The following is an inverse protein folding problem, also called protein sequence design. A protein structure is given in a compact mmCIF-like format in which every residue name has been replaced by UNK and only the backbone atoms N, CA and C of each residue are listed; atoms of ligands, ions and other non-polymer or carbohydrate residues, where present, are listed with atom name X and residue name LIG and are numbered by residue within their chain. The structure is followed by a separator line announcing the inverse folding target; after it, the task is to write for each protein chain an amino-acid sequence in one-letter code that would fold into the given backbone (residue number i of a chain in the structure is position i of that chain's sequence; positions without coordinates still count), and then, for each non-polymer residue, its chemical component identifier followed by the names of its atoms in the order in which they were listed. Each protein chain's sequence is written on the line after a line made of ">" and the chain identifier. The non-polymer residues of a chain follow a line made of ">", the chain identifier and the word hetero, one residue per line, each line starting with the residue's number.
data_IF_065936467657
#
_entry.id   IF_065936467657
#
_cell.length_a   1.000
_cell.length_b   1.000
_cell.length_c   1.000
_cell.angle_alpha   90.00
_cell.angle_beta   90.00
_cell.angle_gamma   90.00
#
_symmetry.space_group_name_H-M   'P 1'
#
loop_
_entity.id
_entity.type
_entity.pdbx_description
1 polymer ?
#
# COMPACT_ATOMS: atom_id res chain seq x y z
N UNK A 1 -36.11 -16.79 -49.32
CA UNK A 1 -35.21 -16.54 -48.32
C UNK A 1 -35.76 -16.80 -46.98
N UNK A 2 -35.66 -17.49 -45.39
CA UNK A 2 -36.21 -17.49 -44.56
C UNK A 2 -35.89 -16.44 -43.65
N UNK A 3 -36.12 -15.28 -42.77
CA UNK A 3 -35.58 -14.52 -42.10
C UNK A 3 -35.59 -15.38 -40.73
N UNK A 4 -33.81 -15.45 -40.72
CA UNK A 4 -33.37 -15.81 -39.30
C UNK A 4 -33.87 -14.60 -38.46
N UNK A 5 -34.10 -14.98 -37.16
CA UNK A 5 -34.47 -13.84 -35.94
C UNK A 5 -34.08 -14.47 -35.04
N UNK A 6 -32.55 -14.99 -35.13
CA UNK A 6 -31.54 -14.98 -34.04
C UNK A 6 -29.97 -13.97 -34.25
N UNK A 7 -30.26 -13.27 -35.17
CA UNK A 7 -29.38 -12.34 -35.79
C UNK A 7 -28.93 -11.69 -34.75
N UNK A 8 -30.44 -10.89 -34.13
CA UNK A 8 -30.32 -10.00 -33.44
C UNK A 8 -29.90 -10.18 -32.12
N UNK A 9 -28.42 -8.86 -31.72
CA UNK A 9 -28.31 -8.53 -30.48
C UNK A 9 -27.35 -9.68 -29.70
N UNK A 10 -25.94 -9.60 -30.58
CA UNK A 10 -24.75 -9.62 -29.63
C UNK A 10 -24.78 -8.28 -29.05
N UNK A 11 -25.13 -8.01 -27.59
CA UNK A 11 -24.63 -6.84 -26.99
C UNK A 11 -22.82 -6.33 -27.90
N UNK A 12 -22.47 -5.06 -27.96
CA UNK A 12 -21.18 -4.98 -28.26
C UNK A 12 -20.64 -5.45 -26.70
N UNK A 13 -19.10 -6.43 -26.96
CA UNK A 13 -18.56 -6.85 -26.27
C UNK A 13 -18.05 -5.69 -25.70
N UNK A 14 -18.04 -5.37 -24.33
CA UNK A 14 -17.66 -4.31 -23.60
C UNK A 14 -16.05 -4.98 -24.31
N UNK A 15 -15.67 -3.46 -24.20
CA UNK A 15 -14.42 -3.13 -24.55
C UNK A 15 -13.71 -3.26 -23.42
N UNK A 16 -12.61 -4.11 -23.48
CA UNK A 16 -11.41 -4.30 -22.45
C UNK A 16 -10.70 -3.62 -22.05
N UNK A 17 -10.44 -2.75 -21.46
CA UNK A 17 -9.92 -1.71 -21.05
C UNK A 17 -7.84 -2.68 -21.29
N UNK A 18 -7.49 -1.72 -22.26
CA UNK A 18 -5.92 -2.51 -23.23
C UNK A 18 -5.02 -1.96 -22.56
N UNK A 19 -5.08 -1.12 -21.68
CA UNK A 19 -3.93 -0.63 -21.07
C UNK A 19 -3.35 -0.57 -19.35
N UNK A 20 -1.95 -0.77 -19.57
CA UNK A 20 -1.72 -1.04 -17.81
C UNK A 20 -2.06 -0.21 -16.48
N UNK A 21 -2.50 0.99 -17.58
CA UNK A 21 -3.37 2.50 -16.34
C UNK A 21 -5.14 1.99 -16.49
N UNK A 22 -5.76 1.14 -17.45
CA UNK A 22 -6.88 1.06 -17.69
C UNK A 22 -7.51 0.56 -15.82
N UNK A 23 -8.79 1.08 -16.21
CA UNK A 23 -9.19 1.06 -14.20
C UNK A 23 -8.73 1.05 -13.15
N UNK A 24 -7.56 2.18 -13.11
CA UNK A 24 -6.89 2.79 -12.03
C UNK A 24 -7.56 3.39 -11.69
N UNK A 25 -7.83 3.79 -10.38
CA UNK A 25 -8.52 5.24 -9.63
C UNK A 25 -7.42 6.15 -8.71
N UNK A 26 -7.20 6.92 -9.40
CA UNK A 26 -6.05 7.99 -8.68
C UNK A 26 -6.58 8.64 -7.28
N UNK A 27 -7.62 8.83 -7.07
CA UNK A 27 -7.62 9.06 -5.77
C UNK A 27 -7.89 8.27 -4.57
N UNK A 28 -8.18 7.24 -4.68
CA UNK A 28 -7.77 5.72 -3.34
C UNK A 28 -5.95 5.74 -3.79
N UNK A 29 -5.42 5.65 -4.84
CA UNK A 29 -3.91 5.64 -4.38
C UNK A 29 -3.03 7.40 -3.95
N UNK A 30 -3.69 8.43 -3.85
CA UNK A 30 -3.27 9.59 -3.54
C UNK A 30 -3.72 9.34 -1.96
N UNK A 31 -5.01 9.13 -1.52
CA UNK A 31 -5.31 8.86 -0.32
C UNK A 31 -4.49 7.93 0.55
N UNK A 32 -4.45 6.44 -0.34
CA UNK A 32 -3.13 5.65 0.20
C UNK A 32 -1.71 6.70 0.34
N UNK A 33 -1.09 7.22 -0.18
CA UNK A 33 0.29 7.78 0.07
C UNK A 33 -0.30 8.91 1.32
N UNK A 34 -1.02 9.65 1.64
CA UNK A 34 -1.30 9.92 2.76
C UNK A 34 -1.59 9.29 4.09
N UNK A 35 -2.22 7.97 3.93
CA UNK A 35 -2.42 7.39 4.91
C UNK A 35 -0.83 6.67 5.16
N UNK A 36 -0.25 5.89 3.85
CA UNK A 36 1.03 5.76 4.04
C UNK A 36 2.18 6.72 4.89
N UNK A 37 2.02 7.92 4.34
CA UNK A 37 2.98 9.23 5.22
C UNK A 37 2.52 8.94 6.92
N UNK A 38 1.07 9.30 7.29
CA UNK A 38 0.92 9.55 8.21
C UNK A 38 0.80 8.35 9.52
N UNK A 39 1.11 7.02 8.63
CA UNK A 39 1.16 5.64 9.39
C UNK A 39 2.87 5.53 9.93
N UNK A 40 2.99 5.88 8.90
CA UNK A 40 5.07 6.16 8.86
C UNK A 40 4.97 6.90 10.05
N UNK A 41 4.71 8.08 10.07
CA UNK A 41 4.87 9.02 11.02
C UNK A 41 4.29 8.91 12.38
N UNK A 42 3.42 7.94 13.07
CA UNK A 42 2.82 7.34 13.78
C UNK A 42 3.87 6.14 14.27
N UNK A 43 4.57 5.41 13.70
CA UNK A 43 5.03 4.70 13.54
C UNK A 43 6.21 4.88 14.62
N UNK A 44 7.12 5.32 13.78
CA UNK A 44 8.48 6.38 13.90
C UNK A 44 8.24 7.27 15.08
N UNK A 45 7.10 7.57 15.49
CA UNK A 45 6.89 8.54 16.58
C UNK A 45 6.42 7.56 18.27
N UNK A 46 5.70 6.02 18.10
CA UNK A 46 5.68 5.09 18.73
C UNK A 46 7.23 4.51 18.86
N UNK A 47 7.86 4.15 17.61
CA UNK A 47 9.05 3.58 18.00
C UNK A 47 10.05 4.12 18.88
N UNK A 48 10.20 5.70 18.55
CA UNK A 48 11.18 6.81 19.12
C UNK A 48 10.73 6.34 20.89
N UNK A 49 9.54 6.81 20.63
CA UNK A 49 9.20 6.93 22.59
C UNK A 49 8.88 5.55 23.76
N UNK A 50 8.91 4.49 22.61
CA UNK A 50 9.09 3.14 23.64
C UNK A 50 10.58 2.16 23.30
N UNK A 51 11.28 2.61 22.45
CA UNK A 51 12.57 1.92 22.16
C UNK A 51 13.44 2.71 22.21
N UNK A 52 13.56 3.71 21.35
CA UNK A 52 14.70 4.72 20.94
C UNK A 52 15.42 5.66 22.02
N UNK A 53 14.35 6.15 22.79
CA UNK A 53 14.78 7.05 23.91
C UNK A 53 15.22 6.40 25.07
N UNK A 54 14.36 4.93 25.33
CA UNK A 54 15.04 3.87 26.58
C UNK A 54 16.22 3.65 26.18
N UNK A 55 16.88 3.35 25.23
CA UNK A 55 18.18 2.82 25.17
C UNK A 55 19.01 3.82 25.22
N UNK A 56 18.68 5.07 24.00
CA UNK A 56 19.43 6.10 24.24
C UNK A 56 19.56 6.34 25.85
N UNK A 57 18.51 6.55 26.98
CA UNK A 57 18.80 6.87 28.17
C UNK A 57 19.53 5.57 29.48
N UNK A 58 19.53 4.52 28.78
CA UNK A 58 19.93 3.24 28.89
C UNK A 58 21.76 3.54 29.22
N UNK A 59 21.87 3.79 27.60
CA UNK A 59 23.19 4.46 27.39
C UNK A 59 24.20 5.50 28.04
N UNK A 60 23.18 6.18 28.46
CA UNK A 60 23.60 7.43 29.13
C UNK A 60 23.71 8.88 28.29
N UNK A 61 23.12 8.95 26.97
CA UNK A 61 23.15 9.42 26.10
C UNK A 61 21.84 10.56 25.80
N UNK A 62 22.05 11.66 25.23
CA UNK A 62 20.85 12.17 25.47
C UNK A 62 20.91 13.31 24.33
N UNK A 63 19.90 14.46 23.63
CA UNK A 63 20.18 15.26 22.60
C UNK A 63 20.15 14.61 21.10
N UNK A 64 20.00 15.66 20.36
CA UNK A 64 19.43 15.37 18.73
C UNK A 64 20.44 14.66 18.23
N UNK A 65 21.50 15.27 18.53
CA UNK A 65 22.97 14.18 18.13
C UNK A 65 23.05 12.33 18.12
N UNK A 66 22.59 12.27 19.52
CA UNK A 66 22.20 10.96 19.74
C UNK A 66 21.33 10.14 18.97
N UNK A 67 20.00 11.05 18.63
CA UNK A 67 18.89 10.33 18.06
C UNK A 67 19.15 10.19 16.36
N UNK A 68 20.10 11.00 15.98
CA UNK A 68 20.40 11.28 14.68
C UNK A 68 21.82 10.05 14.37
N UNK A 69 22.81 9.81 15.27
CA UNK A 69 23.23 8.53 14.96
C UNK A 69 22.96 7.66 15.31
N UNK A 70 21.96 7.14 16.20
CA UNK A 70 21.09 6.11 16.12
C UNK A 70 20.19 5.46 15.10
N UNK A 71 19.86 6.75 14.48
CA UNK A 71 19.42 6.28 13.16
C UNK A 71 19.60 5.99 11.93
N UNK A 72 21.29 6.11 12.28
CA UNK A 72 22.81 6.33 10.95
C UNK A 72 22.77 4.46 11.33
N UNK A 73 22.75 4.25 12.62
CA UNK A 73 23.12 3.14 13.23
C UNK A 73 22.14 1.78 12.16
N UNK A 74 22.69 0.65 12.25
CA UNK A 74 22.41 -0.66 11.47
C UNK A 74 21.40 -1.07 11.70
N UNK A 75 21.12 -1.02 13.50
CA UNK A 75 19.90 -1.02 13.67
C UNK A 75 18.44 -0.12 13.43
N UNK A 76 19.10 1.40 13.74
CA UNK A 76 18.30 2.93 12.99
C UNK A 76 18.08 2.29 11.73
N UNK A 77 18.98 2.09 10.55
CA UNK A 77 18.82 1.92 9.42
C UNK A 77 17.58 0.73 8.89
N UNK A 78 17.96 -0.70 9.69
CA UNK A 78 16.85 -1.79 9.91
C UNK A 78 15.55 -1.34 10.41
N UNK A 79 15.18 -0.54 11.66
CA UNK A 79 13.87 -0.12 11.58
C UNK A 79 13.40 0.87 11.54
N UNK A 80 13.61 1.60 10.30
CA UNK A 80 13.61 2.29 8.86
C UNK A 80 13.12 1.63 8.17
N UNK A 81 13.74 0.49 7.70
CA UNK A 81 13.33 -0.24 7.04
C UNK A 81 11.93 -0.59 7.35
N UNK A 82 11.57 -1.44 8.22
CA UNK A 82 10.54 -2.24 8.74
C UNK A 82 9.43 -1.21 8.56
N UNK A 83 9.64 0.00 9.27
CA UNK A 83 8.73 0.83 9.77
C UNK A 83 8.06 1.62 8.54
N UNK A 84 8.95 2.30 7.66
CA UNK A 84 8.48 2.19 6.22
C UNK A 84 8.08 1.48 5.27
N UNK A 85 8.05 0.01 5.06
CA UNK A 85 7.46 -0.59 4.82
C UNK A 85 6.06 -1.23 5.29
N UNK A 86 6.00 -1.29 6.70
CA UNK A 86 4.77 -1.65 7.26
C UNK A 86 3.58 -0.17 6.93
N UNK A 87 4.53 1.16 7.31
CA UNK A 87 3.54 2.22 6.50
C UNK A 87 3.09 2.23 5.12
N UNK A 88 3.84 2.14 4.40
CA UNK A 88 3.33 1.64 3.16
C UNK A 88 2.51 0.53 2.38
N UNK A 89 2.76 -0.41 3.58
CA UNK A 89 1.56 -1.76 3.18
C UNK A 89 0.27 -1.47 3.92
N UNK A 90 0.38 -0.46 4.75
CA UNK A 90 -1.14 -0.24 5.67
C UNK A 90 -1.48 1.14 4.44
N UNK A 91 -0.66 1.54 4.10
CA UNK A 91 -1.23 2.99 2.64
C UNK A 91 -1.76 2.21 1.83
N UNK A 92 -0.89 0.87 0.99
CA UNK A 92 -1.54 -0.02 -0.05
C UNK A 92 -2.54 -0.75 0.33
N UNK A 93 -2.96 -1.32 1.46
CA UNK A 93 -4.05 -1.97 1.80
C UNK A 93 -5.29 -0.93 2.12
N UNK A 94 -5.22 -0.01 2.15
CA UNK A 94 -6.48 1.03 2.48
C UNK A 94 -6.44 1.70 0.60
N UNK A 95 -5.56 1.93 0.25
CA UNK A 95 -6.21 2.50 -1.01
C UNK A 95 -7.16 1.32 -2.12
N UNK A 96 -6.24 0.08 -1.70
CA UNK A 96 -6.62 -0.94 -2.42
C UNK A 96 -8.17 -1.55 -2.29
N UNK A 97 -8.45 -1.63 -0.93
CA UNK A 97 -9.96 -1.56 -0.26
C UNK A 97 -10.61 -0.72 -0.66
N UNK A 98 -10.32 0.60 -0.86
CA UNK A 98 -11.11 1.52 -1.09
C UNK A 98 -11.31 1.51 -2.90
N UNK A 99 -10.57 1.29 -3.80
CA UNK A 99 -10.49 1.16 -4.88
C UNK A 99 -11.45 0.00 -5.21
N UNK A 100 -11.67 -0.98 -4.94
CA UNK A 100 -12.44 -2.03 -5.05
C UNK A 100 -12.54 -2.83 -6.01
N UNK A 101 -11.35 -2.69 -6.75
CA UNK A 101 -10.86 -3.35 -8.27
C UNK A 101 -9.31 -3.02 -8.04
N UNK A 102 -8.76 -4.23 -8.99
CA UNK A 102 -7.23 -3.77 -9.04
C UNK A 102 -6.33 -4.18 -8.09
N UNK A 103 -6.87 -4.35 -7.01
CA UNK A 103 -6.16 -4.25 -5.41
C UNK A 103 -4.81 -4.05 -5.54
N UNK A 104 -4.33 -5.18 -5.82
CA UNK A 104 -2.97 -5.49 -5.74
C UNK A 104 -1.56 -4.29 -6.70
N UNK A 105 -2.41 -3.52 -7.94
CA UNK A 105 -2.36 -2.41 -9.08
C UNK A 105 -2.52 -1.19 -8.13
N UNK A 106 -3.37 -0.85 -7.04
CA UNK A 106 -3.62 0.24 -6.73
C UNK A 106 -2.63 0.38 -5.30
N UNK A 107 -2.27 -0.81 -4.71
CA UNK A 107 -1.55 -1.22 -3.59
C UNK A 107 0.18 -0.88 -4.02
N UNK A 108 0.63 -1.21 -5.12
CA UNK A 108 1.80 -1.14 -5.90
C UNK A 108 2.50 0.46 -6.57
N UNK A 109 0.88 1.12 -6.91
CA UNK A 109 1.18 2.47 -6.96
C UNK A 109 1.15 3.55 -5.73
N UNK A 110 0.95 2.76 -4.22
CA UNK A 110 0.89 3.79 -3.33
C UNK A 110 2.86 3.61 -3.33
N UNK A 111 3.00 2.19 -3.25
CA UNK A 111 4.73 2.29 -3.08
C UNK A 111 5.47 3.09 -4.27
N UNK A 112 5.31 3.05 -5.27
CA UNK A 112 5.27 4.07 -6.39
C UNK A 112 5.08 5.46 -6.00
N UNK A 113 4.02 6.28 -5.35
CA UNK A 113 3.82 7.69 -4.78
C UNK A 113 4.60 7.97 -3.66
N UNK A 114 4.87 6.79 -2.53
CA UNK A 114 5.69 6.77 -1.52
C UNK A 114 7.01 7.07 -1.76
N UNK A 115 8.04 6.48 -3.28
CA UNK A 115 9.03 6.68 -3.40
C UNK A 115 8.90 7.98 -4.04
N UNK A 116 8.10 8.31 -4.77
CA UNK A 116 8.26 10.31 -5.57
C UNK A 116 7.65 11.08 -4.64
N UNK A 117 7.28 10.41 -3.26
CA UNK A 117 7.08 11.83 -2.35
C UNK A 117 8.18 12.02 -1.60
N UNK A 118 9.20 10.52 -1.37
CA UNK A 118 10.27 10.51 -0.53
C UNK A 118 11.27 11.11 -1.50
N UNK A 119 11.31 10.96 -2.51
CA UNK A 119 12.38 11.82 -3.63
C UNK A 119 12.21 13.20 -3.08
N UNK A 120 11.14 13.79 -3.21
CA UNK A 120 10.53 15.02 -3.92
C UNK A 120 10.76 15.44 -2.33
N UNK A 121 10.54 15.09 -0.83
CA UNK A 121 10.99 15.79 0.31
C UNK A 121 12.75 15.83 0.92
N UNK A 122 13.09 14.97 -0.31
CA UNK A 122 14.65 15.13 0.13
C UNK A 122 15.71 16.34 -0.60
N UNK A 123 14.81 16.49 -2.28
CA UNK A 123 15.57 17.27 -2.74
C UNK A 123 14.73 18.53 -1.78
N UNK A 124 14.12 18.82 -1.17
CA UNK A 124 14.03 20.03 -0.68
C UNK A 124 14.92 20.53 0.98
N UNK A 125 15.89 19.60 0.58
CA UNK A 125 17.20 20.28 1.67
C UNK A 125 17.51 19.81 2.92
N UNK A 126 17.19 18.22 3.13
CA UNK A 126 17.80 17.33 4.35
C UNK A 126 18.93 17.07 3.14
N UNK A 127 20.35 17.13 4.08
CA UNK A 127 21.35 16.58 3.47
C UNK A 127 21.27 15.27 4.84
N UNK A 128 20.37 13.84 3.77
CA UNK A 128 20.32 13.13 4.05
C UNK A 128 21.60 12.08 4.40
N UNK A 129 22.02 12.01 5.04
CA UNK A 129 23.49 11.84 5.30
C UNK A 129 23.53 10.08 5.66
N UNK A 130 22.06 9.41 4.65
CA UNK A 130 21.68 8.04 4.65
C UNK A 130 22.56 7.35 3.51
N UNK A 131 23.15 6.16 3.52
CA UNK A 131 23.84 5.58 2.59
C UNK A 131 23.22 5.38 1.43
N UNK A 132 23.77 5.60 0.38
CA UNK A 132 23.05 5.11 -1.31
C UNK A 132 22.61 3.77 -1.07
N UNK A 133 23.23 2.76 -0.67
CA UNK A 133 22.56 1.33 -0.45
C UNK A 133 20.97 1.15 0.27
N UNK A 134 21.19 1.88 1.31
CA UNK A 134 19.70 1.96 1.49
C UNK A 134 18.60 2.41 1.36
N UNK A 135 19.13 3.77 0.76
CA UNK A 135 17.73 4.43 -0.21
C UNK A 135 17.84 3.64 -1.39
N UNK A 136 18.61 3.02 -2.09
CA UNK A 136 18.03 1.69 -3.15
C UNK A 136 17.47 0.69 -2.79
N UNK A 137 17.31 0.05 -1.25
CA UNK A 137 17.16 -0.82 -0.89
C UNK A 137 15.45 -0.63 -0.18
N UNK A 138 15.77 0.71 0.52
CA UNK A 138 14.27 1.13 0.50
C UNK A 138 12.93 1.09 -0.18
N UNK A 139 13.86 2.00 -1.45
CA UNK A 139 12.37 2.05 -3.18
C UNK A 139 12.12 0.63 -3.60
N UNK A 140 13.27 -0.18 -3.48
CA UNK A 140 13.50 -1.62 -3.77
C UNK A 140 12.21 -2.17 -2.73
N UNK A 141 12.22 -1.91 -1.77
CA UNK A 141 10.95 -2.61 -0.79
C UNK A 141 9.47 -1.62 -0.91
N UNK A 142 9.90 -0.88 -1.29
CA UNK A 142 8.16 0.34 -0.68
C UNK A 142 6.96 -0.40 -2.43
N UNK A 143 7.58 -0.92 -3.46
CA UNK A 143 6.66 -1.37 -4.23
C UNK A 143 6.33 -2.57 -3.68
N UNK A 144 7.05 -3.75 -3.40
CA UNK A 144 6.03 -4.94 -2.45
C UNK A 144 5.22 -4.82 -1.80
N UNK A 145 6.33 -4.16 -0.63
CA UNK A 145 5.29 -3.73 0.70
C UNK A 145 3.72 -3.22 0.11
N UNK A 146 3.82 -2.15 -0.77
CA UNK A 146 2.45 -1.76 -0.93
C UNK A 146 1.82 -2.35 -1.97
N UNK A 147 2.36 -3.26 -2.84
CA UNK A 147 1.50 -4.61 -3.33
C UNK A 147 1.12 -5.61 -2.76
N UNK A 148 1.73 -5.88 -1.60
CA UNK A 148 1.62 -7.24 -0.25
C UNK A 148 0.15 -6.47 0.60
N UNK A 149 0.29 -5.29 0.79
CA UNK A 149 -1.11 -4.50 1.19
C UNK A 149 -2.20 -4.61 -0.04
N UNK A 150 -1.85 -4.38 -1.32
CA UNK A 150 -3.23 -4.86 -2.11
C UNK A 150 -3.93 -6.19 -2.32
N UNK A 151 -2.80 -6.83 -1.84
CA UNK A 151 -2.79 -8.39 -1.50
C UNK A 151 -4.13 -8.52 -0.99
N UNK A 152 -3.63 -8.57 0.90
CA UNK A 152 -4.35 -8.62 2.06
C UNK A 152 -5.74 -8.04 2.04
N UNK A 153 -5.95 -6.77 1.23
CA UNK A 153 -7.07 -6.01 0.65
C UNK A 153 -8.24 -7.31 0.10
N UNK A 154 -7.67 -7.75 -0.98
CA UNK A 154 -8.36 -8.33 -1.84
C UNK A 154 -8.48 -10.04 -1.06
N UNK A 155 -7.55 -10.58 -0.15
CA UNK A 155 -7.81 -11.38 0.56
C UNK A 155 -9.19 -11.38 1.47
N UNK A 156 -8.87 -10.31 2.37
CA UNK A 156 -9.89 -9.92 2.81
C UNK A 156 -11.34 -9.70 2.55
N UNK A 157 -11.44 -8.99 0.99
CA UNK A 157 -12.53 -9.04 0.73
C UNK A 157 -13.29 -10.14 -0.07
N UNK A 158 -12.17 -11.32 -0.71
CA UNK A 158 -12.27 -12.90 -0.90
C UNK A 158 -13.33 -13.18 0.15
N UNK A 159 -12.47 -13.14 1.43
CA UNK A 159 -13.22 -13.87 2.78
C UNK A 159 -14.80 -13.85 2.92
N UNK A 160 -15.15 -11.99 3.05
CA UNK A 160 -16.31 -11.48 3.17
C UNK A 160 -17.35 -12.02 2.47
N UNK A 161 -16.95 -12.06 0.85
CA UNK A 161 -17.37 -12.44 -0.07
C UNK A 161 -18.31 -13.94 -0.10
N UNK A 162 -17.12 -15.02 0.19
CA UNK A 162 -17.75 -16.03 0.14
C UNK A 162 -18.62 -16.54 1.74
N UNK A 163 -19.11 -15.50 2.48
CA UNK A 163 -19.94 -15.92 3.85
C UNK A 163 -21.37 -16.08 2.91
N UNK A 164 -21.47 -15.09 1.58
CA UNK A 164 -23.54 -15.13 1.33
C UNK A 164 -23.30 -16.13 0.85
N UNK A 165 -24.15 -17.29 1.85
CA UNK A 165 -25.02 -18.31 1.56
C UNK A 165 -25.50 -18.75 0.48
N UNK A 166 -25.36 -19.31 -0.13
CA UNK A 166 -25.94 -19.80 -1.10
C UNK A 166 -27.28 -19.90 -1.55
N UNK A 167 -27.96 -18.83 -2.67
CA UNK A 167 -29.54 -18.16 -2.48
C UNK A 167 -29.83 -20.63 -2.79
N UNK A 168 -30.74 -20.91 -1.92
CA UNK A 168 -31.51 -21.75 -2.13
C UNK A 168 -31.78 -21.72 -3.13
N UNK A 169 -31.95 -22.76 -4.42
CA UNK A 169 -32.83 -22.94 -5.74
C UNK A 169 -34.39 -22.98 -5.15
N UNK A 170 -34.50 -22.00 -5.23
CA UNK A 170 -36.32 -21.70 -5.03
C UNK A 170 -36.88 -23.37 -5.97
N UNK A 171 -37.52 -24.12 -5.34
CA UNK A 171 -38.21 -25.24 -5.60
C UNK A 171 -39.90 -24.37 -6.48
N UNK A 172 -39.76 -24.60 -7.72
CA UNK A 172 -40.90 -23.86 -8.45
C UNK A 172 -41.88 -25.89 -8.54
N UNK A 173 -42.97 -25.66 -7.44
CA UNK A 173 -44.02 -26.08 -7.56
C UNK A 173 -44.48 -26.87 -6.10
N UNK A 174 -45.58 -25.58 -5.63
CA UNK A 174 -46.59 -25.88 -5.14
C UNK A 174 -47.73 -25.32 -5.39
N UNK A 175 -48.36 -25.70 -6.38
CA UNK A 175 -49.91 -25.19 -6.52
C UNK A 175 -51.07 -25.93 -5.85
#
# INVERSE_FOLDING_TARGET
>A
MPYDPQQTTQAPKPIEPTGFFSGILFRPIVTGVIVDTLGTFVLYTGYNFLFVTKELAEKGLAGESAFAEYWLSSEGLAASLLLGSLGTLIGGFYAAFKAGTLEMKHGALVGIGSIILGLLLQTGGSDSNLPEWFMALSFAAAIPAGAMGGFFAEMLKNAKGSGASPRSPGWPGSS
#
